data_IF_535695026473
#
_entry.id   IF_535695026473
#
_cell.length_a   1.000
_cell.length_b   1.000
_cell.length_c   1.000
_cell.angle_alpha   90.00
_cell.angle_beta   90.00
_cell.angle_gamma   90.00
#
_symmetry.space_group_name_H-M   'P 1'
#
loop_
_entity.id
_entity.type
_entity.pdbx_description
1 polymer ?
#
# COMPACT_ATOMS: atom_id res chain seq x y z
N UNK A 1 -31.33 23.25 3.71
CA UNK A 1 -30.24 23.35 2.01
C UNK A 1 -29.22 22.31 2.54
N UNK A 2 -29.12 20.94 1.55
CA UNK A 2 -28.57 20.31 1.68
C UNK A 2 -27.13 20.78 0.68
N UNK A 3 -25.97 20.85 1.47
CA UNK A 3 -24.76 21.19 0.84
C UNK A 3 -24.42 20.15 0.08
N UNK A 4 -23.94 20.56 -1.55
CA UNK A 4 -23.73 19.89 -2.44
C UNK A 4 -22.15 18.67 -1.66
N UNK A 5 -22.07 18.01 -2.70
CA UNK A 5 -21.37 16.57 -2.34
C UNK A 5 -19.99 17.17 -2.16
N UNK A 6 -19.49 18.05 -3.14
CA UNK A 6 -18.11 18.58 -2.96
C UNK A 6 -17.83 19.54 -1.55
N UNK A 7 -18.99 20.03 -0.96
CA UNK A 7 -19.07 20.90 -0.16
C UNK A 7 -18.98 19.94 1.31
N UNK A 8 -19.48 18.93 1.42
CA UNK A 8 -18.90 17.59 2.51
C UNK A 8 -17.49 17.22 1.96
N UNK A 9 -17.13 16.64 0.75
CA UNK A 9 -15.49 16.50 0.52
C UNK A 9 -14.88 17.61 0.98
N UNK A 10 -15.26 18.92 0.85
CA UNK A 10 -14.23 20.49 1.06
C UNK A 10 -14.26 20.34 2.33
N UNK A 11 -14.92 19.93 3.75
CA UNK A 11 -14.49 19.67 4.90
C UNK A 11 -13.85 18.85 5.62
N UNK A 12 -13.65 18.12 4.34
CA UNK A 12 -12.31 17.08 4.54
C UNK A 12 -11.33 17.46 3.79
N UNK A 13 -11.25 18.60 2.81
CA UNK A 13 -10.46 18.65 1.82
C UNK A 13 -8.84 19.29 2.36
N UNK A 14 -8.51 20.08 3.54
CA UNK A 14 -7.40 19.99 4.66
C UNK A 14 -7.22 18.08 5.14
N UNK A 15 -7.40 17.61 5.28
CA UNK A 15 -7.05 16.09 4.97
C UNK A 15 -6.71 15.69 4.05
N UNK A 16 -7.46 15.65 3.03
CA UNK A 16 -7.97 15.18 2.02
C UNK A 16 -6.52 15.75 1.07
N UNK A 17 -6.09 17.13 0.57
CA UNK A 17 -5.25 17.20 0.35
C UNK A 17 -3.76 16.39 0.46
N UNK A 18 -3.41 16.50 1.77
CA UNK A 18 -2.32 16.09 2.63
C UNK A 18 -2.28 14.61 2.14
N UNK A 19 -3.45 13.86 2.11
CA UNK A 19 -3.47 12.36 1.77
C UNK A 19 -3.06 12.19 0.60
N UNK A 20 -4.18 12.63 -0.37
CA UNK A 20 -3.58 12.48 -1.60
C UNK A 20 -2.33 12.96 -2.22
N UNK A 21 -1.51 14.22 -1.35
CA UNK A 21 -0.46 14.51 -1.98
C UNK A 21 0.99 13.45 -1.33
N UNK A 22 0.60 12.84 -0.18
CA UNK A 22 1.28 11.59 0.11
C UNK A 22 1.31 10.69 -0.50
N UNK A 23 0.28 10.18 -1.40
CA UNK A 23 -0.05 9.67 -2.12
C UNK A 23 1.37 9.38 -3.66
N UNK A 24 0.42 10.56 -4.19
CA UNK A 24 1.82 10.83 -5.62
C UNK A 24 3.04 11.42 -4.62
N UNK A 25 3.46 11.69 -3.81
CA UNK A 25 5.15 11.70 -3.03
C UNK A 25 5.15 10.43 -3.32
N UNK A 26 4.67 9.26 -2.57
CA UNK A 26 4.89 8.03 -2.05
C UNK A 26 5.40 7.18 -3.93
N UNK A 27 4.21 7.66 -4.59
CA UNK A 27 4.11 6.84 -5.88
C UNK A 27 5.59 7.52 -6.81
N UNK A 28 5.59 8.67 -6.82
CA UNK A 28 6.84 8.74 -7.60
C UNK A 28 7.93 8.42 -6.81
N UNK A 29 8.36 7.94 -6.04
CA UNK A 29 9.41 7.15 -5.42
C UNK A 29 9.13 5.71 -5.70
N UNK A 30 7.82 4.75 -5.82
CA UNK A 30 7.91 3.66 -6.36
C UNK A 30 7.98 3.71 -8.10
N UNK A 31 7.66 4.51 -8.28
CA UNK A 31 7.89 4.24 -9.78
C UNK A 31 9.01 4.21 -10.00
N UNK A 32 10.01 4.30 -9.76
CA UNK A 32 11.73 4.34 -9.85
C UNK A 32 11.83 2.60 -9.41
N UNK A 33 11.16 2.43 -8.78
CA UNK A 33 11.40 0.92 -8.20
C UNK A 33 11.30 -0.28 -9.26
N UNK A 34 12.19 -1.41 -9.62
CA UNK A 34 11.93 -2.54 -10.44
C UNK A 34 11.67 -3.99 -9.94
N UNK A 35 11.15 -3.85 -8.35
CA UNK A 35 10.44 -4.53 -7.56
C UNK A 35 10.21 -3.96 -6.08
N UNK A 36 8.42 -4.57 -5.88
CA UNK A 36 7.71 -3.93 -4.74
C UNK A 36 7.22 -5.36 -4.08
N UNK A 37 7.24 -4.84 -2.90
CA UNK A 37 7.01 -6.11 -1.93
C UNK A 37 5.49 -5.50 -1.21
N UNK A 38 4.56 -6.48 -0.73
CA UNK A 38 3.22 -5.75 -0.28
C UNK A 38 3.68 -7.46 0.82
N UNK A 39 3.30 -6.25 2.09
CA UNK A 39 2.90 -7.31 3.63
C UNK A 39 1.80 -7.37 3.72
N UNK A 40 0.94 -8.41 4.69
CA UNK A 40 -0.27 -8.16 5.48
C UNK A 40 -0.17 -9.66 6.06
N UNK A 41 -0.92 -8.94 7.48
CA UNK A 41 -1.23 -10.45 8.50
C UNK A 41 -2.91 -10.33 8.29
N UNK A 42 -3.37 -11.75 8.38
CA UNK A 42 -4.71 -11.96 8.68
C UNK A 42 -5.56 -10.86 7.72
N UNK A 43 -6.01 -10.23 7.62
CA UNK A 43 -7.09 -9.93 6.91
C UNK A 43 -6.68 -8.84 6.05
N UNK A 44 -5.49 -8.18 6.17
CA UNK A 44 -4.55 -7.61 5.96
C UNK A 44 -3.49 -8.19 4.38
N UNK A 45 -3.65 -9.37 4.88
CA UNK A 45 -3.04 -10.37 3.53
C UNK A 45 -3.64 -10.51 2.35
N UNK A 46 -4.91 -10.80 2.11
CA UNK A 46 -5.81 -10.40 1.15
C UNK A 46 -5.82 -8.88 -0.06
N UNK A 47 -5.78 -7.87 0.85
CA UNK A 47 -5.46 -6.67 0.51
C UNK A 47 -3.90 -6.46 0.00
N UNK A 48 -3.20 -6.71 0.40
CA UNK A 48 -1.33 -7.08 0.03
C UNK A 48 -1.30 -7.67 -1.30
N UNK A 49 -2.29 -8.94 -1.22
CA UNK A 49 -2.09 -9.51 -2.95
C UNK A 49 -3.03 -8.84 -3.60
N UNK A 50 -4.01 -8.04 -3.54
CA UNK A 50 -4.92 -6.84 -4.48
C UNK A 50 -4.03 -5.84 -4.47
N UNK A 51 -3.18 -5.32 -3.66
CA UNK A 51 -2.20 -4.14 -3.81
C UNK A 51 -1.01 -4.23 -4.83
N UNK A 52 -0.52 -5.57 -4.91
CA UNK A 52 0.72 -6.29 -5.41
C UNK A 52 -0.24 -6.41 -6.84
N UNK A 53 -1.10 -7.08 -7.12
CA UNK A 53 -1.55 -7.26 -8.39
C UNK A 53 -2.19 -6.37 -8.92
N UNK A 54 -2.80 -5.35 -8.69
CA UNK A 54 -3.18 -3.94 -9.07
C UNK A 54 -1.79 -2.84 -9.78
N UNK A 55 -1.17 -3.30 -8.98
CA UNK A 55 0.39 -2.30 -9.06
C UNK A 55 1.31 -3.12 -10.37
N UNK A 56 1.40 -4.31 -10.42
CA UNK A 56 1.92 -5.13 -11.75
C UNK A 56 1.42 -4.98 -12.73
N UNK A 57 -0.02 -5.25 -12.87
CA UNK A 57 -1.27 -5.25 -13.86
C UNK A 57 -1.29 -3.38 -14.61
N UNK A 58 -0.97 -2.48 -13.81
CA UNK A 58 -1.21 -1.16 -14.63
C UNK A 58 -0.03 -0.30 -14.13
N UNK A 59 1.26 -0.48 -13.68
CA UNK A 59 2.29 0.18 -13.58
C UNK A 59 3.90 -1.05 -14.28
N UNK A 60 3.37 -1.92 -14.39
CA UNK A 60 4.36 -3.13 -15.30
C UNK A 60 5.55 -3.03 -14.12
N UNK A 61 5.35 -2.79 -12.88
CA UNK A 61 6.61 -3.44 -11.53
C UNK A 61 6.13 -4.49 -11.25
N UNK A 62 7.74 -5.43 -11.12
CA UNK A 62 7.39 -6.79 -10.34
C UNK A 62 6.67 -6.37 -9.18
N UNK A 63 5.82 -7.03 -9.12
CA UNK A 63 5.60 -6.63 -7.48
C UNK A 63 4.36 -8.29 -7.08
N UNK A 64 5.25 -8.79 -5.62
CA UNK A 64 4.84 -8.98 -4.72
C UNK A 64 3.82 -9.30 -3.52
N UNK A 65 3.19 -10.00 -2.77
CA UNK A 65 2.81 -10.36 -1.81
C UNK A 65 3.00 -11.17 -1.22
N UNK A 66 3.14 -11.17 0.41
CA UNK A 66 3.65 -12.39 1.28
C UNK A 66 2.62 -12.03 2.62
N UNK A 67 2.25 -13.21 3.34
CA UNK A 67 1.67 -13.25 4.48
C UNK A 67 2.85 -12.72 5.49
N UNK A 68 2.89 -11.47 6.31
CA UNK A 68 4.03 -11.30 7.18
C UNK A 68 4.55 -12.35 7.75
N UNK A 69 3.96 -13.24 8.12
CA UNK A 69 4.35 -14.26 9.03
C UNK A 69 5.50 -15.19 8.24
N UNK A 70 4.98 -15.27 6.89
CA UNK A 70 5.73 -16.55 6.05
C UNK A 70 6.95 -15.69 5.67
N UNK A 71 7.42 -14.08 6.02
CA UNK A 71 8.43 -13.61 5.63
C UNK A 71 9.86 -14.06 5.70
N UNK A 72 10.11 -14.70 6.88
CA UNK A 72 11.17 -15.87 7.07
C UNK A 72 11.49 -16.92 6.03
N UNK A 73 10.60 -17.40 5.77
CA UNK A 73 10.50 -18.52 5.38
C UNK A 73 11.33 -18.31 3.75
N UNK A 74 11.60 -17.49 2.87
CA UNK A 74 12.28 -17.29 2.12
C UNK A 74 11.93 -15.78 1.06
N UNK A 75 11.20 -14.95 1.28
CA UNK A 75 10.90 -13.87 0.75
C UNK A 75 11.73 -12.74 1.59
N UNK A 76 12.32 -13.06 2.65
CA UNK A 76 13.18 -12.15 3.56
C UNK A 76 14.84 -12.24 2.59
N UNK A 77 14.97 -13.08 1.68
CA UNK A 77 16.04 -12.81 1.14
C UNK A 77 15.90 -11.48 -0.39
N UNK A 78 14.74 -11.34 -0.27
CA UNK A 78 14.60 -10.21 -2.05
C UNK A 78 14.85 -9.15 -0.92
N UNK A 79 14.91 -9.13 0.55
CA UNK A 79 15.14 -7.66 1.24
C UNK A 79 16.37 -6.62 0.95
N UNK A 80 16.48 -5.83 0.13
CA UNK A 80 17.90 -4.65 0.42
C UNK A 80 17.30 -3.71 0.45
N UNK A 81 18.12 -2.74 0.04
CA UNK A 81 18.23 -0.98 -0.19
C UNK A 81 17.22 -0.29 -1.38
N UNK A 82 16.93 -1.64 -2.11
CA UNK A 82 16.84 -0.81 -3.50
C UNK A 82 14.73 -1.45 -3.60
N UNK A 83 14.61 -2.48 -2.63
CA UNK A 83 13.43 -2.55 -2.68
C UNK A 83 12.44 -2.02 -1.71
N UNK A 84 11.26 -1.56 -2.18
CA UNK A 84 10.63 -1.04 -1.08
C UNK A 84 9.60 -2.12 -0.96
N UNK A 85 9.11 -1.82 0.45
CA UNK A 85 8.10 -2.84 1.28
C UNK A 85 7.06 -2.21 1.85
N UNK A 86 5.77 -2.49 1.14
CA UNK A 86 4.92 -1.81 1.42
C UNK A 86 3.75 -3.06 2.41
N UNK A 87 3.44 -2.28 4.06
CA UNK A 87 3.15 -3.06 5.02
C UNK A 87 1.82 -2.61 5.37
N UNK A 88 1.06 -3.10 5.49
CA UNK A 88 -0.67 -3.32 5.52
C UNK A 88 -0.41 -3.83 7.45
N UNK A 89 -0.85 -2.86 8.35
CA UNK A 89 -1.11 -2.65 9.92
C UNK A 89 -1.66 -2.25 10.18
N UNK A 90 -2.74 -2.26 10.10
CA UNK A 90 -3.91 -2.01 11.10
C UNK A 90 -3.70 -2.05 12.30
N UNK A 91 -4.07 -1.46 13.61
CA UNK A 91 -3.71 -1.34 14.88
C UNK A 91 -4.73 -2.45 15.68
N UNK A 92 -4.71 -3.73 15.08
CA UNK A 92 -5.51 -4.60 15.44
C UNK A 92 -4.79 -5.48 16.52
N UNK A 93 -5.28 -6.64 16.74
CA UNK A 93 -4.52 -7.73 17.59
C UNK A 93 -3.05 -8.24 17.08
N UNK A 94 -3.11 -8.24 15.81
CA UNK A 94 -1.93 -8.23 15.06
C UNK A 94 -0.67 -7.53 14.78
N UNK A 95 -1.24 -6.61 14.87
CA UNK A 95 0.17 -4.94 15.20
C UNK A 95 1.12 -5.24 15.81
N UNK A 96 1.34 -5.71 16.48
CA UNK A 96 2.74 -5.77 17.31
C UNK A 96 3.52 -6.84 16.58
N UNK A 97 3.06 -8.15 16.00
CA UNK A 97 3.46 -8.98 15.28
C UNK A 97 4.17 -8.36 13.64
N UNK A 98 2.99 -7.14 13.38
CA UNK A 98 3.68 -6.93 12.07
C UNK A 98 5.11 -5.51 12.37
N UNK A 99 5.04 -5.21 13.72
CA UNK A 99 5.83 -4.28 14.01
C UNK A 99 7.49 -5.06 13.95
N UNK A 100 7.44 -6.42 14.54
CA UNK A 100 8.53 -7.32 14.60
C UNK A 100 8.76 -7.80 12.84
N UNK A 101 8.07 -7.74 12.02
CA UNK A 101 7.99 -8.16 10.90
C UNK A 101 8.73 -6.90 10.35
N UNK A 102 8.07 -5.72 10.72
CA UNK A 102 9.20 -4.18 10.02
C UNK A 102 10.54 -4.25 10.56
N UNK A 103 10.85 -4.34 11.87
CA UNK A 103 11.88 -4.86 12.29
C UNK A 103 13.12 -5.40 11.66
N UNK A 104 12.15 -6.18 11.37
CA UNK A 104 13.20 -7.35 10.17
C UNK A 104 13.69 -6.95 8.64
N UNK A 105 12.77 -6.59 8.18
CA UNK A 105 12.81 -5.34 7.12
C UNK A 105 13.74 -4.40 7.24
N UNK A 106 13.77 -3.66 7.72
CA UNK A 106 14.47 -2.67 8.57
C UNK A 106 16.03 -2.86 8.87
N UNK A 107 15.89 -3.81 9.62
CA UNK A 107 17.36 -4.33 10.12
C UNK A 107 18.33 -4.66 8.67
N UNK A 108 17.55 -5.39 7.52
CA UNK A 108 18.26 -5.28 6.12
C UNK A 108 18.64 -4.48 5.25
N UNK A 109 17.89 -3.43 5.98
CA UNK A 109 17.94 -1.73 4.90
C UNK A 109 16.82 -1.32 4.08
N UNK A 110 15.82 -2.55 3.94
CA UNK A 110 14.17 -2.62 3.04
C UNK A 110 14.04 -1.24 3.28
N UNK A 111 13.22 -0.32 2.47
CA UNK A 111 12.41 1.02 1.78
C UNK A 111 11.44 0.64 2.59
N UNK A 112 10.99 0.27 3.88
CA UNK A 112 9.74 0.30 4.73
C UNK A 112 8.40 1.08 4.27
N UNK A 113 7.38 0.90 3.87
CA UNK A 113 6.35 1.81 3.44
C UNK A 113 5.36 1.29 4.28
N UNK A 114 4.97 2.04 5.46
CA UNK A 114 3.70 1.30 6.65
C UNK A 114 2.18 2.35 6.19
N UNK A 115 1.18 1.07 6.11
CA UNK A 115 -0.21 1.56 6.28
C UNK A 115 -0.88 1.56 7.06
N UNK A 116 -0.94 2.27 7.70
CA UNK A 116 -1.78 2.17 9.24
C UNK A 116 -2.97 2.94 9.82
N UNK A 117 -3.50 3.14 10.87
CA UNK A 117 -4.12 3.97 11.03
C UNK A 117 -3.06 5.12 12.55
N UNK A 118 -3.85 6.44 12.87
CA UNK A 118 -3.39 7.35 13.44
C UNK A 118 -2.67 6.49 14.83
N UNK A 119 -3.21 5.49 15.80
CA UNK A 119 -3.03 4.66 16.85
C UNK A 119 -1.93 3.99 16.51
N UNK A 120 -1.69 3.41 15.16
CA UNK A 120 -0.26 2.69 15.04
C UNK A 120 0.51 3.32 14.76
N UNK A 121 0.56 4.30 14.68
CA UNK A 121 1.91 5.32 14.17
C UNK A 121 2.29 5.66 15.32
N UNK A 122 1.37 6.28 16.42
CA UNK A 122 1.69 6.60 17.98
C UNK A 122 2.34 5.24 18.99
N UNK A 123 1.92 4.27 18.03
CA UNK A 123 2.51 2.96 19.03
C UNK A 123 3.86 2.14 18.55
N UNK A 124 4.62 2.93 17.38
CA UNK A 124 6.09 2.71 17.21
C UNK A 124 7.11 3.72 16.87
N UNK A 125 8.08 3.41 17.43
CA UNK A 125 9.20 4.59 17.13
C UNK A 125 10.25 4.05 16.18
N UNK A 126 9.68 3.04 15.13
CA UNK A 126 10.30 2.67 13.68
C UNK A 126 10.52 4.05 12.76
N UNK A 127 11.74 4.02 12.39
CA UNK A 127 11.79 4.89 11.08
C UNK A 127 10.96 4.55 10.28
N UNK A 128 10.41 5.15 9.16
CA UNK A 128 9.58 4.90 7.75
C UNK A 128 10.20 5.74 6.89
N UNK A 129 10.53 4.63 5.29
CA UNK A 129 10.84 5.58 4.43
C UNK A 129 9.85 6.38 3.62
N UNK A 130 8.53 5.73 3.70
CA UNK A 130 7.06 6.87 3.93
C UNK A 130 5.99 6.05 4.36
N UNK A 131 4.90 6.74 5.20
CA UNK A 131 3.91 6.39 5.53
C UNK A 131 2.17 6.83 4.92
N UNK A 132 1.41 5.89 4.95
CA UNK A 132 0.16 6.44 4.46
C UNK A 132 -0.72 6.31 5.54
N UNK A 133 -1.75 7.14 6.68
CA UNK A 133 -2.07 7.53 7.65
C UNK A 133 -3.82 6.91 6.93
N UNK A 134 -3.99 5.65 7.19
CA UNK A 134 -5.61 4.99 7.17
C UNK A 134 -6.52 5.59 8.01
N UNK A 135 -7.96 6.08 7.40
CA UNK A 135 -9.21 6.34 8.83
C UNK A 135 -9.34 5.47 9.79
N UNK A 136 -9.56 5.69 10.91
CA UNK A 136 -10.01 4.82 11.80
C UNK A 136 -11.22 4.51 11.44
N UNK A 137 -11.82 3.51 11.61
CA UNK A 137 -12.99 2.86 11.47
C UNK A 137 -13.38 1.78 12.22
N UNK A 138 -14.34 1.07 12.03
CA UNK A 138 -14.59 -0.51 12.50
C UNK A 138 -13.86 -1.74 11.93
N UNK A 139 -13.47 -2.18 12.97
CA UNK A 139 -12.58 -3.45 12.43
C UNK A 139 -13.29 -4.30 10.73
N UNK A 140 -14.70 -4.20 10.78
CA UNK A 140 -15.59 -5.09 9.85
C UNK A 140 -15.25 -4.08 8.53
N UNK A 141 -15.13 -3.27 8.28
CA UNK A 141 -14.54 -1.79 7.18
C UNK A 141 -13.48 -1.54 6.90
N UNK A 142 -12.63 -1.75 7.94
CA UNK A 142 -11.22 -1.56 7.53
C UNK A 142 -10.95 -2.01 6.15
N UNK A 143 -10.84 -3.38 5.59
CA UNK A 143 -10.10 -3.93 3.97
C UNK A 143 -11.03 -3.04 3.48
N UNK A 144 -12.31 -2.39 3.16
CA UNK A 144 -12.36 -1.49 2.26
C UNK A 144 -11.35 -0.41 2.36
N UNK A 145 -11.45 0.27 3.11
CA UNK A 145 -9.86 1.61 3.26
C UNK A 145 -8.60 1.28 2.70
N UNK A 146 -8.38 -0.07 3.26
CA UNK A 146 -7.24 -0.58 2.76
C UNK A 146 -6.93 -1.13 1.24
N UNK A 147 -8.00 -1.24 1.11
CA UNK A 147 -8.53 -1.79 -0.55
C UNK A 147 -8.15 -0.58 -1.57
N UNK A 148 -8.89 0.91 -1.36
CA UNK A 148 -8.68 1.74 -1.54
C UNK A 148 -7.66 2.27 -2.08
N UNK A 149 -6.62 2.16 -0.43
CA UNK A 149 -5.46 2.73 -0.73
C UNK A 149 -4.29 2.11 -1.45
N UNK A 150 -4.31 0.58 -1.36
CA UNK A 150 -3.58 -0.02 -1.94
C UNK A 150 -4.14 0.44 -3.96
N UNK A 151 -5.20 0.73 -3.86
CA UNK A 151 -5.52 0.69 -5.64
C UNK A 151 -4.81 2.01 -5.83
N UNK A 152 -5.08 3.34 -4.88
CA UNK A 152 -4.60 4.81 -4.95
C UNK A 152 -3.12 4.64 -5.40
N UNK A 153 -2.26 3.83 -4.31
CA UNK A 153 -0.65 3.53 -4.97
C UNK A 153 -0.87 2.85 -5.90
N UNK A 154 -1.59 2.21 -6.78
CA UNK A 154 -1.01 1.36 -7.95
C UNK A 154 -1.36 2.62 -8.99
N UNK A 155 -2.74 2.81 -8.89
CA UNK A 155 -2.86 4.14 -9.63
C UNK A 155 -1.81 5.23 -9.84
N UNK A 156 -1.61 6.01 -8.65
CA UNK A 156 -0.98 7.13 -9.22
C UNK A 156 1.00 7.32 -8.84
N UNK A 157 1.05 5.64 -8.70
CA UNK A 157 2.18 4.76 -9.69
C UNK A 157 2.19 4.86 -11.05
N UNK A 158 1.25 4.34 -11.46
CA UNK A 158 1.34 3.99 -12.95
C UNK A 158 1.31 5.18 -13.62
N UNK A 159 0.23 6.66 -13.23
CA UNK A 159 0.17 7.61 -13.12
C UNK A 159 2.02 8.76 -13.67
N UNK A 160 3.04 8.00 -12.56
CA UNK A 160 3.82 8.50 -12.07
C UNK A 160 4.89 8.21 -13.33
N UNK A 161 4.86 6.77 -14.05
CA UNK A 161 5.33 6.25 -14.88
C UNK A 161 4.55 6.67 -16.01
N UNK A 162 3.75 7.05 -16.62
CA UNK A 162 3.31 7.41 -17.46
C UNK A 162 3.24 6.91 -18.51
N UNK A 163 1.93 5.28 -17.53
CA UNK A 163 1.49 4.10 -17.93
C UNK A 163 0.04 4.64 -17.81
N UNK A 164 -0.78 3.77 -19.41
CA UNK A 164 -2.07 3.73 -19.91
C UNK A 164 -2.34 3.10 -18.51
N UNK A 165 -3.38 3.64 -17.57
CA UNK A 165 -4.06 3.11 -16.21
C UNK A 165 -5.58 2.52 -16.49
N UNK A 166 -6.32 2.98 -18.38
CA UNK A 166 -7.54 2.47 -18.29
C UNK A 166 -7.29 1.67 -19.24
N UNK A 167 -5.99 1.48 -20.46
CA UNK A 167 -5.81 0.18 -21.07
C UNK A 167 -4.26 -0.39 -20.64
N UNK A 168 -4.07 -1.04 -20.11
CA UNK A 168 -3.12 -1.52 -19.29
C UNK A 168 -3.01 -2.68 -20.93
N UNK A 169 -1.42 -2.92 -20.80
CA UNK A 169 -0.91 -3.68 -22.67
C UNK A 169 -1.17 -4.90 -22.22
N UNK A 170 -1.67 -5.73 -22.53
CA UNK A 170 -1.70 -7.75 -22.25
C UNK A 170 -2.55 -7.83 -21.69
N UNK A 171 -3.58 -6.65 -21.00
CA UNK A 171 -5.08 -7.08 -20.16
C UNK A 171 -6.24 -7.27 -21.43
N UNK A 172 -6.70 -8.33 -21.84
CA UNK A 172 -8.28 -8.36 -22.47
C UNK A 172 -9.12 -8.42 -21.60
N UNK A 173 -10.17 -7.28 -21.94
CA UNK A 173 -11.63 -7.35 -20.85
C UNK A 173 -12.05 -8.58 -20.94
N UNK A 174 -11.92 -9.76 -22.14
CA UNK A 174 -12.34 -10.81 -22.74
C UNK A 174 -11.16 -11.53 -23.32
N UNK A 175 -11.25 -12.71 -22.84
CA UNK A 175 -10.19 -13.71 -23.33
C UNK A 175 -11.15 -14.98 -24.10
N UNK A 176 -10.38 -14.54 -25.59
CA UNK A 176 -11.24 -15.23 -26.45
C UNK A 176 -9.99 -16.04 -27.13
N UNK A 177 -9.54 -16.88 -26.30
CA UNK A 177 -8.59 -17.85 -26.67
C UNK A 177 -9.45 -18.98 -27.16
N UNK A 178 -9.78 -19.12 -29.15
CA UNK A 178 -10.12 -19.87 -29.64
C UNK A 178 -8.79 -21.30 -29.82
#
# INVERSE_FOLDING_TARGET
KQKPAYAILSGLVGSEMCIRDRFIALANKLSEARDILFLGRGLAYPLALEGALKLKEISYIHAEAYASGELKHGPIALIDKSVPVIILAPKDTLFDKNISNIQEVAARGGKVVLLSDKSGFENTDEEFWSTIEIPKTIDTLNPLLYAVAVQLIAYYTAVAKGTDVDQPRNLAKSVTVE
#
